data_IF_964224478250
#
_entry.id   IF_964224478250
#
_cell.length_a   1.000
_cell.length_b   1.000
_cell.length_c   1.000
_cell.angle_alpha   90.00
_cell.angle_beta   90.00
_cell.angle_gamma   90.00
#
_symmetry.space_group_name_H-M   'P 1'
#
loop_
_entity.id
_entity.type
_entity.pdbx_description
1 polymer ?
#
# COMPACT_ATOMS: atom_id res chain seq x y z
N UNK A 1 -7.63 -9.17 -14.31
CA UNK A 1 -7.16 -10.64 -13.22
C UNK A 1 -7.17 -9.92 -11.73
N UNK A 2 -7.23 -10.87 -10.60
CA UNK A 2 -6.59 -10.12 -9.61
C UNK A 2 -4.93 -10.88 -9.59
N UNK A 3 -3.88 -10.17 -9.08
CA UNK A 3 -2.38 -10.25 -9.20
C UNK A 3 -2.29 -11.27 -7.58
N UNK A 4 -1.55 -11.76 -6.95
CA UNK A 4 -1.10 -12.03 -6.24
C UNK A 4 -0.28 -10.93 -4.99
N UNK A 5 -0.73 -10.94 -3.86
CA UNK A 5 0.10 -10.03 -2.81
C UNK A 5 1.53 -10.43 -2.95
N UNK A 6 2.59 -10.28 -3.15
CA UNK A 6 3.52 -10.17 -3.44
C UNK A 6 4.00 -9.34 -4.20
N UNK A 7 5.55 -9.19 -4.15
CA UNK A 7 6.62 -8.33 -4.58
C UNK A 7 6.30 -8.08 -6.26
N UNK A 8 5.55 -9.24 -7.10
CA UNK A 8 6.01 -8.87 -8.28
C UNK A 8 4.61 -8.99 -8.98
N UNK A 9 3.60 -9.07 -8.33
CA UNK A 9 2.11 -8.70 -8.52
C UNK A 9 1.83 -7.21 -8.09
N UNK A 10 2.21 -6.57 -6.69
CA UNK A 10 2.60 -5.72 -6.78
C UNK A 10 2.86 -4.62 -7.67
N UNK A 11 4.15 -4.84 -8.11
CA UNK A 11 4.99 -4.26 -9.34
C UNK A 11 4.40 -4.25 -10.51
N UNK A 12 3.86 -5.72 -10.80
CA UNK A 12 3.17 -5.34 -12.11
C UNK A 12 1.58 -4.56 -11.87
N UNK A 13 0.74 -4.32 -10.84
CA UNK A 13 -0.45 -3.57 -10.69
C UNK A 13 0.16 -1.98 -10.56
N UNK A 14 1.25 -1.81 -9.98
CA UNK A 14 1.85 -0.29 -9.87
C UNK A 14 2.31 0.19 -11.14
N UNK A 15 2.91 -0.51 -12.19
CA UNK A 15 3.40 -0.77 -13.46
C UNK A 15 2.10 -0.28 -14.37
N UNK A 16 0.90 -0.81 -14.21
CA UNK A 16 -0.25 -1.03 -15.06
C UNK A 16 -0.67 0.22 -14.61
N UNK A 17 -0.89 0.96 -13.70
CA UNK A 17 -1.97 2.17 -12.44
C UNK A 17 -0.70 3.52 -13.71
N UNK A 18 0.78 3.51 -13.34
CA UNK A 18 1.22 4.56 -13.64
C UNK A 18 1.32 4.53 -15.12
N UNK A 19 0.63 3.18 -15.76
CA UNK A 19 0.97 3.44 -17.61
C UNK A 19 -0.58 3.86 -18.16
N UNK A 20 -1.53 4.44 -16.95
CA UNK A 20 -2.69 4.58 -17.01
C UNK A 20 -2.74 6.06 -17.80
N UNK A 21 -3.46 6.92 -18.27
CA UNK A 21 -3.43 8.18 -18.11
C UNK A 21 -3.85 8.68 -17.50
N UNK A 22 -3.91 10.31 -16.91
CA UNK A 22 -3.82 10.64 -15.48
C UNK A 22 -5.46 10.46 -15.16
N UNK A 23 -6.28 11.04 -16.35
CA UNK A 23 -7.70 10.82 -15.49
C UNK A 23 -8.07 9.67 -15.58
N UNK A 24 -7.70 8.20 -16.00
CA UNK A 24 -7.77 7.25 -15.83
C UNK A 24 -7.38 6.64 -14.96
N UNK A 25 -6.15 7.18 -14.29
CA UNK A 25 -5.61 6.73 -13.03
C UNK A 25 -5.85 7.26 -12.53
N UNK A 26 -6.70 8.26 -12.07
CA UNK A 26 -7.27 9.13 -10.73
C UNK A 26 -8.69 8.79 -10.60
N UNK A 27 -9.01 7.56 -11.75
CA UNK A 27 -10.61 6.84 -11.60
C UNK A 27 -10.33 5.88 -10.94
N UNK A 28 -9.09 4.89 -11.00
CA UNK A 28 -8.57 3.95 -11.09
C UNK A 28 -8.36 3.65 -9.13
N UNK A 29 -7.79 5.23 -8.79
CA UNK A 29 -6.99 4.86 -8.00
C UNK A 29 -8.56 5.29 -7.01
N UNK A 30 -9.90 5.97 -6.96
CA UNK A 30 -10.47 6.73 -6.51
C UNK A 30 -11.08 6.04 -5.29
N UNK A 31 -11.04 3.93 -5.52
CA UNK A 31 -11.37 3.18 -4.84
C UNK A 31 -10.27 3.31 -3.53
N UNK A 32 -9.39 2.80 -3.80
CA UNK A 32 -8.53 3.00 -3.22
C UNK A 32 -8.16 4.42 -2.18
N UNK A 33 -8.64 5.48 -2.42
CA UNK A 33 -8.75 6.33 -1.53
C UNK A 33 -10.24 6.59 -0.74
N UNK A 34 -11.12 5.65 -1.36
CA UNK A 34 -12.17 5.61 -0.78
C UNK A 34 -12.45 4.55 0.91
N UNK A 35 -11.95 3.37 0.22
CA UNK A 35 -12.07 2.42 1.15
C UNK A 35 -10.71 1.21 0.31
N UNK A 36 -9.16 1.59 1.08
CA UNK A 36 -8.22 1.03 0.89
C UNK A 36 -8.24 -0.83 0.77
N UNK A 37 -9.27 -0.75 1.67
CA UNK A 37 -9.49 -2.67 2.30
C UNK A 37 -10.01 -3.62 0.93
N UNK A 38 -11.23 -2.58 0.41
CA UNK A 38 -11.71 -3.39 -0.99
C UNK A 38 -11.26 -2.83 -1.89
N UNK A 39 -10.07 -2.14 -2.05
CA UNK A 39 -9.50 -2.06 -3.26
C UNK A 39 -8.22 -3.04 -3.27
N UNK A 40 -7.64 -3.15 -2.42
CA UNK A 40 -6.81 -4.59 -1.53
C UNK A 40 -7.48 -5.72 -2.34
N UNK A 41 -8.64 -5.87 -1.76
CA UNK A 41 -9.56 -7.40 -2.28
C UNK A 41 -9.48 -7.29 -3.43
N UNK A 42 -10.21 -6.77 -3.97
CA UNK A 42 -10.47 -5.62 -5.74
C UNK A 42 -9.86 -6.50 -6.74
N UNK A 43 -8.38 -5.77 -6.24
CA UNK A 43 -7.26 -6.25 -7.11
C UNK A 43 -6.27 -7.44 -7.01
N UNK A 44 -6.10 -8.14 -5.54
CA UNK A 44 -5.48 -9.06 -5.09
C UNK A 44 -5.96 -10.25 -4.73
N UNK A 45 -5.34 -11.36 -5.07
CA UNK A 45 -5.98 -12.98 -4.63
C UNK A 45 -5.13 -12.66 -3.10
N UNK A 46 -6.03 -12.58 -1.88
CA UNK A 46 -5.88 -12.07 -0.54
C UNK A 46 -5.92 -13.59 -0.22
N UNK A 47 -4.65 -14.92 0.97
CA UNK A 47 -4.92 -15.47 1.34
C UNK A 47 -5.78 -14.88 2.74
N UNK A 48 -6.85 -15.94 3.63
CA UNK A 48 -7.45 -15.49 4.46
C UNK A 48 -6.90 -14.71 5.63
N UNK A 49 -5.59 -15.33 5.95
CA UNK A 49 -4.88 -14.36 7.20
C UNK A 49 -4.43 -13.13 6.43
N UNK A 50 -4.14 -12.88 5.04
CA UNK A 50 -4.14 -11.45 4.30
C UNK A 50 -5.19 -10.62 4.74
N UNK A 51 -5.92 -10.94 4.25
CA UNK A 51 -7.69 -10.32 3.98
C UNK A 51 -7.86 -9.87 5.89
N UNK A 52 -7.99 -10.87 6.81
CA UNK A 52 -7.97 -10.90 8.54
C UNK A 52 -7.28 -9.78 8.96
N UNK A 53 -6.05 -9.68 8.81
CA UNK A 53 -5.04 -8.81 8.65
C UNK A 53 -5.19 -7.22 7.99
N UNK A 54 -5.64 -7.28 6.66
CA UNK A 54 -6.35 -5.75 6.41
C UNK A 54 -7.61 -5.11 7.00
N UNK A 55 -8.58 -6.22 7.37
CA UNK A 55 -9.58 -5.92 8.07
C UNK A 55 -9.47 -5.10 9.24
N UNK A 56 -8.16 -5.67 10.22
CA UNK A 56 -7.40 -5.51 11.25
C UNK A 56 -6.96 -4.29 11.29
N UNK A 57 -6.95 -3.42 10.29
CA UNK A 57 -6.04 -2.69 10.47
C UNK A 57 -6.96 -1.29 11.25
N UNK A 58 -6.65 -0.19 11.70
CA UNK A 58 -7.33 0.82 12.26
C UNK A 58 -7.58 1.68 11.07
N UNK A 59 -9.37 1.77 11.18
CA UNK A 59 -9.88 2.49 10.09
C UNK A 59 -9.38 3.75 9.73
N UNK A 60 -8.38 4.47 10.39
CA UNK A 60 -8.19 5.86 10.24
C UNK A 60 -6.59 5.54 9.64
N UNK A 61 -5.62 4.73 10.00
CA UNK A 61 -4.82 4.22 9.67
C UNK A 61 -5.24 3.74 8.26
N UNK A 62 -5.78 2.53 7.72
CA UNK A 62 -6.13 2.19 6.62
C UNK A 62 -6.89 3.58 5.42
N UNK A 63 -7.48 4.38 5.89
CA UNK A 63 -8.18 5.43 5.18
C UNK A 63 -6.41 6.29 4.81
N UNK A 64 -5.71 6.83 5.73
CA UNK A 64 -4.62 7.66 5.74
C UNK A 64 -3.68 7.17 4.39
N UNK A 65 -3.64 5.31 4.44
CA UNK A 65 -2.66 4.65 3.46
C UNK A 65 -3.68 4.84 2.14
N UNK A 66 -4.57 4.37 1.99
CA UNK A 66 -5.48 4.46 0.72
C UNK A 66 -5.27 6.36 0.13
N UNK A 67 -5.15 6.94 0.69
CA UNK A 67 -5.18 8.58 0.38
C UNK A 67 -3.63 8.70 0.04
N UNK A 68 -2.13 8.66 0.97
CA UNK A 68 -1.48 8.73 0.46
C UNK A 68 -0.63 7.64 -0.87
N UNK A 69 -0.62 6.74 -0.93
CA UNK A 69 -0.73 5.94 -2.15
C UNK A 69 -1.42 6.53 -3.17
N UNK A 70 -2.18 6.34 -3.12
CA UNK A 70 -3.32 7.47 -4.75
C UNK A 70 -2.47 8.21 -4.40
N UNK A 71 -2.24 9.46 -3.72
CA UNK A 71 -1.62 10.87 -3.84
C UNK A 71 -0.14 10.72 -4.47
N UNK A 72 0.98 9.55 -4.13
CA UNK A 72 1.66 9.00 -4.12
C UNK A 72 1.89 8.59 -5.87
N UNK A 73 0.95 7.97 -6.33
CA UNK A 73 1.19 7.36 -7.63
C UNK A 73 0.24 8.12 -8.51
N UNK A 74 -0.55 9.12 -8.37
CA UNK A 74 -0.64 10.40 -8.98
C UNK A 74 0.01 11.49 -9.65
N UNK A 75 1.18 11.27 -8.74
CA UNK A 75 2.31 12.24 -8.99
C UNK A 75 3.35 11.37 -9.49
N UNK A 76 3.20 9.98 -10.00
CA UNK A 76 4.05 8.83 -11.05
C UNK A 76 4.96 8.04 -10.06
N UNK A 77 4.99 8.34 -8.65
CA UNK A 77 5.81 7.45 -8.13
C UNK A 77 5.76 6.48 -7.54
N UNK A 78 6.92 5.34 -7.34
CA UNK A 78 6.90 3.88 -6.89
C UNK A 78 6.75 3.88 -5.74
N UNK A 79 5.90 3.35 -5.09
CA UNK A 79 5.93 3.34 -3.61
C UNK A 79 6.72 1.93 -2.85
N UNK A 80 7.80 1.90 -2.32
CA UNK A 80 8.56 1.01 -1.66
C UNK A 80 7.97 0.28 -0.73
N UNK A 81 7.76 -1.03 -1.15
CA UNK A 81 7.20 -2.08 -0.07
C UNK A 81 8.39 -3.40 -0.02
N UNK A 82 8.43 -2.81 1.36
CA UNK A 82 9.73 -4.09 2.21
C UNK A 82 8.68 -5.20 3.17
N UNK A 83 9.17 -6.19 3.17
CA UNK A 83 8.97 -7.46 3.89
C UNK A 83 10.38 -8.23 4.11
N UNK A 84 10.08 -8.11 5.52
CA UNK A 84 11.75 -8.90 6.00
C UNK A 84 11.01 -10.11 6.24
N UNK A 85 12.27 -10.76 5.98
CA UNK A 85 12.36 -12.44 6.55
C UNK A 85 11.76 -12.98 8.05
N UNK A 86 11.12 -13.43 7.61
CA UNK A 86 10.24 -14.07 9.17
C UNK A 86 11.48 -15.11 10.45
N UNK A 87 12.28 -14.95 10.90
CA UNK A 87 13.43 -15.89 11.34
C UNK A 87 12.00 -16.88 12.10
N UNK A 88 12.88 -18.22 11.64
CA UNK A 88 11.81 -19.14 12.75
C UNK A 88 11.38 -19.37 13.50
N UNK A 89 12.06 -18.81 14.49
CA UNK A 89 12.10 -19.04 15.96
C UNK A 89 11.25 -17.76 16.57
N UNK A 90 10.00 -17.20 16.12
CA UNK A 90 9.88 -15.63 17.02
C UNK A 90 8.24 -15.76 16.42
N UNK A 91 8.10 -15.05 17.89
CA UNK A 91 6.22 -15.16 17.89
C UNK A 91 5.88 -14.66 16.36
N UNK A 92 4.56 -14.38 15.73
CA UNK A 92 3.66 -13.93 15.00
C UNK A 92 3.53 -12.21 14.74
N UNK A 93 4.24 -11.67 15.60
CA UNK A 93 4.25 -10.39 15.89
C UNK A 93 4.65 -9.48 14.89
N UNK A 94 3.74 -9.02 14.23
CA UNK A 94 4.08 -8.28 12.71
C UNK A 94 3.85 -7.08 12.93
N UNK A 95 4.87 -6.28 12.82
CA UNK A 95 5.14 -4.57 12.51
C UNK A 95 4.82 -3.69 11.31
N UNK A 96 4.06 -2.75 11.22
CA UNK A 96 4.20 -2.30 10.03
C UNK A 96 4.94 -0.94 10.45
N UNK A 97 5.55 -0.86 9.76
CA UNK A 97 5.90 0.75 10.03
C UNK A 97 5.88 1.23 8.57
N UNK A 98 5.69 2.88 8.51
CA UNK A 98 5.30 3.71 7.05
C UNK A 98 5.66 4.88 7.24
N UNK A 99 6.22 5.52 6.67
CA UNK A 99 7.09 6.67 6.50
C UNK A 99 6.55 7.55 5.34
N UNK A 100 6.27 8.40 5.77
CA UNK A 100 5.67 9.81 4.71
C UNK A 100 4.29 9.94 4.30
N UNK A 101 3.48 8.75 5.13
CA UNK A 101 2.37 8.82 5.03
C UNK A 101 1.48 10.03 5.11
N UNK A 102 2.24 10.90 6.28
CA UNK A 102 1.68 12.14 6.54
C UNK A 102 1.48 13.50 5.58
N UNK A 103 3.14 12.96 4.91
CA UNK A 103 3.54 14.11 3.88
C UNK A 103 2.63 13.57 2.52
N UNK A 104 2.20 13.00 2.07
CA UNK A 104 1.30 12.74 1.18
C UNK A 104 -0.50 12.82 1.57
N UNK A 105 -0.70 12.83 2.57
CA UNK A 105 -2.25 13.03 2.98
C UNK A 105 -2.86 14.12 2.08
N UNK A 106 -1.82 15.65 2.12
CA UNK A 106 -2.53 16.70 0.93
C UNK A 106 -2.39 16.96 -0.33
N UNK A 107 -1.52 15.81 -0.88
CA UNK A 107 -1.37 15.79 -1.66
C UNK A 107 0.24 16.77 -2.44
N UNK A 108 1.50 15.77 -1.59
CA UNK A 108 3.16 16.08 -1.66
C UNK A 108 3.02 17.25 -2.86
N UNK A 109 3.68 18.94 -1.63
CA UNK A 109 4.41 19.42 -2.21
C UNK A 109 5.70 19.48 -3.21
N UNK A 110 5.99 19.64 -3.94
CA UNK A 110 7.58 19.26 -5.08
C UNK A 110 8.61 19.53 -4.82
N UNK A 111 8.95 20.29 -3.62
CA UNK A 111 10.10 20.58 -3.29
C UNK A 111 10.91 19.40 -2.33
N UNK A 112 10.23 18.98 -1.53
CA UNK A 112 11.10 17.74 -0.89
C UNK A 112 10.10 16.32 -0.83
N UNK A 113 10.00 15.40 -2.08
CA UNK A 113 9.02 14.49 -2.03
C UNK A 113 9.35 13.40 -0.75
N UNK A 114 9.22 13.17 0.00
CA UNK A 114 9.36 12.12 0.81
C UNK A 114 8.95 10.92 0.59
N UNK A 115 10.00 9.79 0.62
CA UNK A 115 9.29 8.51 -0.39
C UNK A 115 8.48 7.74 0.39
N UNK A 116 7.36 7.57 -0.13
CA UNK A 116 6.48 6.86 0.57
C UNK A 116 6.84 5.29 1.01
N UNK A 117 7.27 5.03 2.01
CA UNK A 117 8.16 3.52 2.57
C UNK A 117 6.94 3.19 3.24
N UNK A 118 6.72 1.29 3.16
CA UNK A 118 6.37 0.84 3.78
C UNK A 118 6.86 -0.82 4.00
N UNK A 119 7.00 -0.61 5.22
CA UNK A 119 7.65 -2.05 5.63
C UNK A 119 6.97 -2.90 6.60
N UNK A 120 6.99 -4.14 6.51
CA UNK A 120 6.34 -4.69 7.19
C UNK A 120 7.55 -6.26 7.99
N UNK A 121 7.67 -5.99 9.22
CA UNK A 121 8.62 -5.92 9.98
C UNK A 121 8.06 -7.41 11.14
N UNK A 122 9.06 -8.51 11.30
CA UNK A 122 8.07 -9.27 12.60
C UNK A 122 9.46 -8.59 13.76
N UNK A 123 8.91 -8.64 15.08
CA UNK A 123 9.54 -8.30 16.23
C UNK A 123 10.13 -9.32 16.38
N UNK A 124 11.17 -8.68 17.02
CA UNK A 124 12.00 -9.55 18.03
C UNK A 124 11.10 -9.44 19.20
N UNK A 125 11.13 -10.69 19.84
CA UNK A 125 10.49 -10.13 21.48
C UNK A 125 11.40 -10.12 22.35
#
# INVERSE_FOLDING_TARGET
MKENLDDVGLTAKVATLLALPRVDRALALQLMRDNFVDWMEHNFNLSSNQADKLNQLPAELSQKLGIAISNYLMEGHVPQVRKDEKKVEQPDFTELCIYGVDEWLDGGTEAEATPLYIRISYKNA
#
